data_IF_229184587042
#
_entry.id   IF_229184587042
#
_cell.length_a   1.000
_cell.length_b   1.000
_cell.length_c   1.000
_cell.angle_alpha   90.00
_cell.angle_beta   90.00
_cell.angle_gamma   90.00
#
_symmetry.space_group_name_H-M   'P 1'
#
loop_
_entity.id
_entity.type
_entity.pdbx_description
1 polymer ?
#
# COMPACT_ATOMS: atom_id res chain seq x y z
N UNK A 1 -7.07 0.27 -20.24
CA UNK A 1 -7.61 -0.29 -19.24
C UNK A 1 -7.60 -1.37 -19.14
N UNK A 2 -7.33 -2.23 -18.30
CA UNK A 2 -6.90 -3.59 -18.17
C UNK A 2 -8.17 -4.32 -18.37
N UNK A 3 -7.97 -5.57 -18.51
CA UNK A 3 -9.41 -6.07 -18.54
C UNK A 3 -9.34 -6.88 -16.86
N UNK A 4 -10.60 -7.66 -16.65
CA UNK A 4 -10.74 -8.67 -15.45
C UNK A 4 -9.87 -9.04 -14.84
N UNK A 5 -9.50 -10.05 -16.23
CA UNK A 5 -8.52 -11.22 -16.08
C UNK A 5 -7.41 -10.58 -15.89
N UNK A 6 -6.78 -9.87 -16.50
CA UNK A 6 -5.52 -9.27 -16.48
C UNK A 6 -5.82 -8.62 -14.85
N UNK A 7 -6.22 -8.07 -14.50
CA UNK A 7 -6.49 -7.87 -12.78
C UNK A 7 -6.59 -8.88 -12.17
N UNK A 8 -7.21 -9.45 -12.05
CA UNK A 8 -7.01 -11.14 -11.66
C UNK A 8 -5.43 -11.70 -10.90
N UNK A 9 -4.93 -11.82 -12.90
CA UNK A 9 -3.97 -12.36 -12.92
C UNK A 9 -2.45 -11.28 -12.16
N UNK A 10 -2.41 -10.31 -12.29
CA UNK A 10 -1.58 -9.53 -11.85
C UNK A 10 -1.79 -9.19 -10.24
N UNK A 11 -3.15 -9.35 -9.71
CA UNK A 11 -2.95 -9.07 -8.04
C UNK A 11 -2.77 -10.84 -7.84
N UNK A 12 -2.74 -11.98 -7.95
CA UNK A 12 -2.37 -13.44 -8.05
C UNK A 12 -0.95 -13.28 -7.80
N UNK A 13 -0.31 -12.39 -9.07
CA UNK A 13 1.54 -12.36 -9.40
C UNK A 13 1.71 -11.38 -7.64
N UNK A 14 0.93 -10.82 -7.55
CA UNK A 14 1.61 -10.06 -6.34
C UNK A 14 1.50 -10.66 -5.05
N UNK A 15 0.24 -11.22 -5.16
CA UNK A 15 0.42 -12.71 -4.08
C UNK A 15 1.60 -13.46 -4.06
N UNK A 16 1.75 -14.17 -4.88
CA UNK A 16 3.09 -14.90 -5.02
C UNK A 16 4.50 -14.37 -5.22
N UNK A 17 4.48 -13.38 -5.24
CA UNK A 17 5.82 -12.32 -4.94
C UNK A 17 5.69 -12.51 -3.28
N UNK A 18 5.06 -11.76 -2.23
CA UNK A 18 5.20 -11.35 -1.28
C UNK A 18 5.26 -13.08 -0.74
N UNK A 19 4.71 -13.98 -1.42
CA UNK A 19 5.03 -15.58 -0.54
C UNK A 19 6.63 -16.12 -1.17
N UNK A 20 6.83 -15.37 -2.14
CA UNK A 20 8.10 -16.23 -2.76
C UNK A 20 9.40 -14.94 -2.74
N UNK A 21 9.04 -13.95 -2.12
CA UNK A 21 9.84 -13.11 -2.17
C UNK A 21 10.79 -12.46 -3.25
N UNK A 22 10.12 -12.74 -3.96
CA UNK A 22 10.83 -12.62 -5.43
C UNK A 22 10.05 -11.12 -5.74
N UNK A 23 10.66 -10.32 -6.07
CA UNK A 23 9.79 -8.93 -6.77
C UNK A 23 9.25 -9.24 -8.53
N UNK A 24 8.62 -8.95 -8.85
CA UNK A 24 7.85 -9.02 -9.81
C UNK A 24 8.15 -7.62 -10.89
N UNK A 25 8.56 -7.71 -12.20
CA UNK A 25 8.89 -6.76 -13.03
C UNK A 25 7.46 -5.75 -12.92
N UNK A 26 7.61 -4.65 -13.39
CA UNK A 26 7.09 -2.98 -13.63
C UNK A 26 5.46 -3.51 -14.31
N UNK A 27 4.39 -3.63 -13.82
CA UNK A 27 3.26 -4.09 -14.58
C UNK A 27 2.94 -2.72 -15.39
N UNK A 28 3.25 -1.98 -15.17
CA UNK A 28 3.25 -0.42 -16.05
C UNK A 28 4.36 -0.94 -17.19
N UNK A 29 5.16 -1.55 -17.60
CA UNK A 29 6.25 -2.13 -19.06
C UNK A 29 5.43 -2.98 -19.50
N UNK A 30 4.75 -4.34 -19.01
CA UNK A 30 4.26 -4.93 -19.97
C UNK A 30 2.83 -4.70 -20.16
N UNK A 31 1.81 -3.79 -19.61
CA UNK A 31 0.93 -2.74 -20.00
C UNK A 31 0.87 -1.73 -20.03
N UNK A 32 1.66 -1.18 -20.90
CA UNK A 32 2.20 0.55 -21.58
C UNK A 32 0.83 1.24 -21.20
N UNK A 33 -0.64 0.76 -21.30
CA UNK A 33 -1.80 1.57 -21.08
C UNK A 33 -2.33 1.35 -19.66
N UNK A 34 -1.62 0.97 -18.72
CA UNK A 34 -1.98 0.65 -17.63
C UNK A 34 -2.32 2.23 -17.00
N UNK A 35 -3.44 2.36 -16.18
CA UNK A 35 -3.69 3.56 -15.72
C UNK A 35 -3.74 3.25 -13.77
N UNK A 36 -4.33 4.86 -13.61
CA UNK A 36 -3.82 4.77 -12.23
C UNK A 36 -4.74 3.91 -11.33
N UNK A 37 -6.03 4.01 -12.47
CA UNK A 37 -7.38 3.34 -11.91
C UNK A 37 -6.90 1.83 -11.82
N UNK A 38 -6.64 1.44 -12.90
CA UNK A 38 -6.32 0.11 -12.62
C UNK A 38 -5.05 -0.54 -11.59
N UNK A 39 -3.99 0.23 -11.48
CA UNK A 39 -3.23 0.00 -9.83
C UNK A 39 -4.33 0.09 -8.96
N UNK A 40 -5.47 0.84 -8.67
CA UNK A 40 -6.49 0.40 -7.45
C UNK A 40 -6.87 -0.99 -7.38
N UNK A 41 -7.28 -1.18 -9.13
CA UNK A 41 -8.19 -2.16 -9.27
C UNK A 41 -7.34 -3.26 -8.72
N UNK A 42 -5.81 -3.77 -9.00
CA UNK A 42 -5.04 -4.61 -8.86
C UNK A 42 -5.29 -5.04 -6.90
N UNK A 43 -4.69 -3.61 -6.71
CA UNK A 43 -4.57 -3.60 -4.73
C UNK A 43 -6.17 -4.16 -4.53
N UNK A 44 -6.99 -3.57 -4.98
CA UNK A 44 -8.40 -4.28 -3.84
C UNK A 44 -8.96 -5.71 -4.51
N UNK A 45 -8.35 -6.37 -5.59
CA UNK A 45 -8.03 -7.50 -6.26
C UNK A 45 -7.27 -8.63 -5.14
N UNK A 46 -6.18 -7.84 -4.96
CA UNK A 46 -4.90 -8.52 -4.34
C UNK A 46 -5.55 -8.79 -2.33
N UNK A 47 -6.20 -7.57 -2.22
CA UNK A 47 -6.95 -7.65 -0.81
C UNK A 47 -8.19 -8.15 -0.85
N UNK A 48 -8.95 -8.64 -1.94
CA UNK A 48 -10.03 -10.14 -1.82
C UNK A 48 -9.54 -11.02 -1.76
N UNK A 49 -8.18 -11.26 -2.27
CA UNK A 49 -7.31 -12.62 -2.11
C UNK A 49 -6.88 -12.99 -0.64
N UNK A 50 -6.53 -12.05 -0.07
CA UNK A 50 -5.97 -12.07 1.15
C UNK A 50 -7.00 -11.87 2.46
N UNK A 51 -8.83 -11.25 2.21
CA UNK A 51 -9.37 -11.63 2.83
C UNK A 51 -10.28 -13.07 2.89
N UNK A 52 -9.98 -13.23 1.41
CA UNK A 52 -10.42 -14.91 1.20
C UNK A 52 -9.77 -15.51 2.12
N UNK A 53 -8.73 -15.80 2.51
CA UNK A 53 -7.52 -16.22 3.70
C UNK A 53 -7.58 -16.00 5.06
N UNK A 54 -8.60 -15.21 5.35
CA UNK A 54 -9.60 -14.85 6.61
C UNK A 54 -8.55 -13.60 7.55
N UNK A 55 -8.10 -13.12 6.53
CA UNK A 55 -7.61 -11.84 6.99
C UNK A 55 -8.78 -10.54 6.84
N UNK A 56 -8.13 -9.56 7.71
CA UNK A 56 -9.26 -8.69 8.21
C UNK A 56 -8.50 -7.38 8.07
N UNK A 57 -9.08 -6.61 7.64
CA UNK A 57 -8.83 -5.03 7.23
C UNK A 57 -8.82 -4.21 8.44
N UNK A 58 -7.82 -3.83 8.49
CA UNK A 58 -7.64 -2.82 10.02
C UNK A 58 -7.47 -1.60 9.89
N UNK A 59 -7.44 -0.62 8.78
CA UNK A 59 -7.13 0.44 8.42
C UNK A 59 -6.70 0.78 7.23
N UNK A 60 -6.27 2.00 6.81
CA UNK A 60 -5.65 2.44 5.48
C UNK A 60 -4.09 3.47 6.02
N UNK A 61 -3.17 3.15 4.95
CA UNK A 61 -2.26 4.35 5.11
C UNK A 61 -2.62 5.17 3.74
N UNK A 62 -2.09 6.78 4.13
CA UNK A 62 -2.14 7.78 2.62
C UNK A 62 -0.61 8.27 2.63
N UNK A 63 -0.31 8.06 1.40
CA UNK A 63 0.90 8.52 1.00
C UNK A 63 1.14 9.75 -0.37
N UNK A 64 2.07 10.28 -0.87
CA UNK A 64 2.58 11.23 -1.55
C UNK A 64 1.27 12.48 -1.09
N UNK A 65 1.22 12.62 0.64
CA UNK A 65 0.71 13.55 1.17
C UNK A 65 1.45 14.90 0.99
N UNK A 66 2.49 15.60 0.02
CA UNK A 66 2.96 16.53 0.04
C UNK A 66 3.27 16.87 -1.27
N UNK A 67 2.77 17.91 -1.73
CA UNK A 67 2.91 18.44 -3.01
C UNK A 67 4.02 18.16 -4.18
N UNK A 68 5.00 17.97 -3.72
CA UNK A 68 6.59 17.90 -3.45
C UNK A 68 6.59 16.48 -4.75
N UNK A 69 5.96 15.48 -3.08
CA UNK A 69 5.94 14.18 -3.93
C UNK A 69 5.22 13.81 -5.27
N UNK A 70 3.78 14.99 -4.67
CA UNK A 70 2.99 14.10 -5.84
C UNK A 70 3.40 14.84 -7.37
N UNK A 71 4.31 15.74 -7.41
CA UNK A 71 4.81 16.67 -8.63
C UNK A 71 5.71 15.74 -8.84
N UNK A 72 6.35 15.22 -8.50
CA UNK A 72 7.49 13.65 -8.67
C UNK A 72 7.35 12.89 -9.20
N UNK A 73 5.92 12.28 -8.62
CA UNK A 73 5.30 10.95 -8.93
C UNK A 73 3.86 11.27 -10.07
N UNK A 74 4.16 12.79 -10.82
CA UNK A 74 2.84 12.51 -11.97
C UNK A 74 1.73 12.19 -11.38
N UNK A 75 0.82 12.81 -10.12
CA UNK A 75 -0.24 12.30 -9.71
C UNK A 75 -0.25 13.91 -9.16
N UNK A 76 -1.56 13.83 -9.01
CA UNK A 76 -2.29 15.81 -7.99
C UNK A 76 -3.08 14.99 -6.74
N UNK A 77 -3.19 14.25 -6.84
CA UNK A 77 -3.52 13.54 -5.07
C UNK A 77 -2.86 12.86 -4.71
N UNK A 78 -3.06 12.93 -3.32
CA UNK A 78 -2.34 11.92 -2.05
C UNK A 78 -2.87 10.08 -2.71
N UNK A 79 -2.34 9.05 -2.46
CA UNK A 79 -2.32 7.51 -2.90
C UNK A 79 -2.74 6.96 -1.33
N UNK A 80 -3.58 6.09 -1.89
CA UNK A 80 -4.00 5.33 -0.57
C UNK A 80 -3.70 3.48 -0.91
N UNK A 81 -3.48 2.86 0.54
CA UNK A 81 -3.42 1.63 0.94
C UNK A 81 -3.95 0.77 1.60
N UNK A 82 -4.52 -0.21 1.76
CA UNK A 82 -5.37 -1.21 2.55
C UNK A 82 -4.43 -1.74 3.68
N UNK A 83 -4.29 -1.37 4.80
CA UNK A 83 -3.92 -2.63 6.28
C UNK A 83 -4.06 -3.06 6.24
N UNK A 84 -3.91 -4.80 6.69
CA UNK A 84 -4.41 -5.83 7.13
C UNK A 84 -3.74 -6.40 8.59
N UNK A 85 -4.57 -6.93 9.31
CA UNK A 85 -4.00 -7.44 10.80
C UNK A 85 -2.78 -8.52 10.77
N UNK A 86 -2.50 -9.56 9.61
CA UNK A 86 -1.02 -9.87 9.56
C UNK A 86 0.12 -8.40 9.52
N UNK A 87 -0.26 -7.32 9.30
CA UNK A 87 0.49 -5.83 9.30
C UNK A 87 0.93 -5.29 10.39
N UNK A 88 -0.44 -5.27 11.29
CA UNK A 88 -0.18 -4.75 12.75
C UNK A 88 1.22 -5.59 13.43
N UNK A 89 1.82 -4.86 13.83
CA UNK A 89 2.78 -5.12 15.43
C UNK A 89 2.57 -4.01 16.22
N UNK A 90 2.49 -4.43 17.38
CA UNK A 90 2.10 -3.54 18.60
C UNK A 90 3.73 -4.37 20.06
N UNK A 91 4.11 -3.23 20.38
CA UNK A 91 4.60 -3.16 21.92
C UNK A 91 4.35 -2.57 23.04
N UNK A 92 4.46 -2.89 24.17
CA UNK A 92 4.19 -2.13 25.25
C UNK A 92 5.26 -1.49 25.36
N UNK A 93 5.16 -0.32 25.87
CA UNK A 93 5.91 1.28 26.03
C UNK A 93 7.38 0.79 27.06
N UNK A 94 8.37 0.71 26.37
CA UNK A 94 9.71 0.35 27.08
C UNK A 94 10.40 -0.99 26.66
N UNK A 95 9.26 -1.57 25.86
CA UNK A 95 10.00 -3.22 25.19
C UNK A 95 10.60 -2.68 23.66
N UNK A 96 11.63 -3.71 23.33
CA UNK A 96 11.96 -3.64 22.43
C UNK A 96 11.20 -4.39 21.48
N UNK A 97 10.95 -4.48 19.85
CA UNK A 97 10.06 -5.59 19.17
C UNK A 97 11.15 -5.62 18.06
N UNK A 98 11.12 -6.80 17.95
CA UNK A 98 12.57 -7.74 17.18
C UNK A 98 11.32 -8.13 15.99
N UNK A 99 11.51 -7.77 14.75
CA UNK A 99 10.81 -8.01 13.35
C UNK A 99 11.85 -8.39 12.40
N UNK A 100 11.78 -10.05 11.68
CA UNK A 100 12.25 -10.59 11.04
C UNK A 100 12.59 -10.02 9.82
N UNK A 101 13.58 -9.64 8.91
CA UNK A 101 13.77 -9.53 8.03
C UNK A 101 13.54 -9.92 6.66
N UNK A 102 13.62 -11.17 7.39
CA UNK A 102 13.20 -12.73 6.23
C UNK A 102 12.05 -12.68 5.67
N UNK A 103 11.03 -11.84 6.02
CA UNK A 103 9.67 -11.67 5.75
C UNK A 103 9.53 -10.88 4.67
N UNK A 104 10.85 -10.07 4.60
CA UNK A 104 10.42 -8.45 3.68
C UNK A 104 11.65 -8.95 2.20
N UNK A 105 10.58 -8.11 0.92
CA UNK A 105 11.54 -8.12 0.23
C UNK A 105 12.77 -6.94 -0.10
N UNK A 106 12.18 -5.86 0.22
CA UNK A 106 13.22 -4.74 0.14
C UNK A 106 12.74 -3.75 1.61
N UNK A 107 12.63 -4.24 2.25
CA UNK A 107 12.09 -3.44 3.32
C UNK A 107 12.48 -1.66 3.49
N UNK A 108 11.88 -0.91 3.88
CA UNK A 108 12.30 0.25 4.34
C UNK A 108 11.11 1.10 5.24
N UNK A 109 12.01 1.95 5.88
CA UNK A 109 11.04 2.15 6.90
C UNK A 109 10.69 3.66 6.54
N UNK A 110 9.64 4.03 7.36
CA UNK A 110 8.84 5.43 7.13
C UNK A 110 7.87 6.06 8.45
N UNK A 111 8.43 7.12 9.08
CA UNK A 111 8.22 7.91 10.30
C UNK A 111 6.68 8.58 10.14
N UNK A 112 5.77 8.02 10.82
CA UNK A 112 4.25 7.96 10.18
C UNK A 112 3.32 8.43 11.92
N UNK A 113 2.26 8.95 11.38
CA UNK A 113 1.26 9.46 12.73
C UNK A 113 0.08 8.48 12.04
N UNK A 114 -0.33 7.82 13.38
CA UNK A 114 -1.64 6.69 13.26
C UNK A 114 -2.73 7.65 14.42
N UNK A 115 -3.40 7.64 13.22
CA UNK A 115 -4.91 8.12 13.36
C UNK A 115 -5.91 6.88 14.14
N UNK A 116 -5.87 6.76 15.07
CA UNK A 116 -6.81 5.30 16.20
C UNK A 116 -7.91 6.02 15.97
N UNK A 117 -9.30 5.74 15.22
CA UNK A 117 -10.23 5.97 15.22
C UNK A 117 -11.54 5.44 16.13
N UNK A 118 -12.33 5.98 16.96
CA UNK A 118 -13.22 5.51 17.87
C UNK A 118 -14.73 5.23 16.80
N UNK A 119 -14.84 6.03 16.13
CA UNK A 119 -16.01 6.08 14.83
C UNK A 119 -15.70 5.81 13.61
N UNK A 120 -16.51 4.65 12.61
CA UNK A 120 -16.69 5.00 11.17
C UNK A 120 -16.27 5.99 10.27
N UNK A 121 -15.64 5.98 9.70
CA UNK A 121 -15.60 7.48 8.81
C UNK A 121 -15.86 7.16 7.05
N UNK A 122 -17.31 6.77 6.66
CA UNK A 122 -17.39 6.62 5.24
C UNK A 122 -17.66 8.06 4.56
N UNK A 123 -16.64 8.03 3.13
CA UNK A 123 -17.07 9.37 2.64
C UNK A 123 -18.53 9.14 1.81
N UNK A 124 -19.35 9.94 0.66
CA UNK A 124 -18.01 11.22 0.12
C UNK A 124 -17.94 12.23 1.10
N UNK A 125 -17.30 13.48 1.01
CA UNK A 125 -17.64 14.78 1.43
C UNK A 125 -17.29 14.67 3.54
N UNK A 126 -16.11 13.69 3.52
CA UNK A 126 -15.82 13.72 4.98
C UNK A 126 -14.73 15.15 5.04
N UNK A 127 -15.35 15.99 5.82
CA UNK A 127 -14.47 17.48 6.30
C UNK A 127 -13.17 16.59 7.24
N UNK A 128 -12.54 17.67 7.53
CA UNK A 128 -11.50 17.81 8.76
C UNK A 128 -11.85 17.70 10.13
N UNK A 129 -13.46 17.96 10.38
CA UNK A 129 -14.14 18.03 11.63
C UNK A 129 -14.36 16.79 11.74
N UNK A 130 -15.32 16.08 10.80
CA UNK A 130 -15.65 14.67 11.03
C UNK A 130 -14.35 13.88 11.32
N UNK A 131 -13.10 13.42 10.73
CA UNK A 131 -12.25 13.45 11.13
C UNK A 131 -11.47 13.41 12.22
N UNK A 132 -11.83 14.85 12.79
CA UNK A 132 -11.32 14.79 14.44
C UNK A 132 -12.40 14.50 15.44
N UNK A 133 -13.33 14.49 15.01
CA UNK A 133 -14.86 13.73 15.75
C UNK A 133 -14.48 12.53 16.00
N UNK A 134 -13.95 11.85 14.72
CA UNK A 134 -14.01 10.28 14.48
C UNK A 134 -12.83 9.83 15.26
N UNK A 135 -11.77 10.85 15.46
CA UNK A 135 -10.70 10.37 16.02
C UNK A 135 -10.11 10.26 17.71
N UNK A 136 -9.99 8.96 17.73
CA UNK A 136 -9.83 8.73 20.06
C UNK A 136 -8.57 9.49 19.99
N UNK A 137 -7.40 8.78 18.95
CA UNK A 137 -5.95 9.76 19.51
C UNK A 137 -5.43 9.50 18.14
N UNK A 138 -4.02 10.14 18.90
CA UNK A 138 -2.86 10.04 17.50
C UNK A 138 -1.42 9.36 17.84
N UNK A 139 -0.93 8.76 17.01
CA UNK A 139 0.09 8.25 18.20
C UNK A 139 1.39 8.40 16.71
N UNK A 140 2.38 8.27 17.06
CA UNK A 140 3.72 8.02 16.16
C UNK A 140 3.59 6.39 15.62
N UNK A 141 4.09 6.12 14.43
CA UNK A 141 3.98 5.15 13.84
C UNK A 141 5.09 4.61 13.34
N UNK A 142 5.28 3.38 12.80
CA UNK A 142 6.42 3.54 11.75
C UNK A 142 6.23 2.59 10.74
N UNK A 143 6.29 2.96 9.55
CA UNK A 143 5.80 2.21 8.37
C UNK A 143 6.78 1.38 7.69
N UNK A 144 6.62 0.12 7.43
CA UNK A 144 7.10 -1.19 6.89
C UNK A 144 7.24 -0.85 5.44
N UNK A 145 7.56 -0.19 4.57
CA UNK A 145 7.11 -0.37 3.48
C UNK A 145 8.04 -1.25 2.62
N UNK A 146 7.23 -2.26 2.00
CA UNK A 146 8.02 -3.40 1.32
C UNK A 146 7.46 -3.62 -0.23
N UNK A 147 8.16 -4.06 -1.17
CA UNK A 147 8.29 -3.77 -2.83
C UNK A 147 7.97 -5.06 -3.37
N UNK A 148 6.54 -5.50 -3.21
CA UNK A 148 6.34 -6.41 -4.54
C UNK A 148 6.67 -6.36 -5.87
N UNK A 149 6.72 -5.70 -5.89
CA UNK A 149 6.96 -4.86 -7.63
C UNK A 149 8.46 -4.22 -7.38
N UNK A 150 9.35 -4.14 -8.37
CA UNK A 150 10.45 -3.82 -8.68
C UNK A 150 10.74 -2.37 -8.50
N UNK A 151 11.00 -2.00 -7.56
CA UNK A 151 12.03 0.04 -7.72
C UNK A 151 12.19 0.15 -8.90
N UNK A 152 12.91 -0.43 -9.10
CA UNK A 152 13.98 0.00 -10.85
C UNK A 152 13.87 -1.37 -11.48
N UNK A 153 12.85 -0.70 -12.65
CA UNK A 153 13.97 -1.81 -13.87
C UNK A 153 15.20 -2.48 -13.73
N UNK A 154 15.14 -3.85 -13.62
CA UNK A 154 16.48 -4.30 -13.33
C UNK A 154 17.43 -4.37 -14.55
N UNK A 155 16.79 -3.86 -15.51
CA UNK A 155 17.92 -3.14 -17.01
C UNK A 155 18.08 -2.08 -17.18
N UNK A 156 16.94 -1.24 -16.96
CA UNK A 156 17.42 0.12 -17.74
C UNK A 156 17.36 1.02 -16.26
N UNK A 157 17.44 0.30 -14.94
CA UNK A 157 16.86 1.40 -14.00
C UNK A 157 15.95 2.47 -13.63
N UNK A 158 15.21 2.49 -14.61
CA UNK A 158 14.22 3.43 -14.54
C UNK A 158 13.32 2.82 -13.14
N UNK A 159 12.88 4.08 -12.36
CA UNK A 159 12.18 3.58 -11.42
C UNK A 159 10.38 3.60 -11.86
N UNK A 160 10.14 2.74 -10.95
CA UNK A 160 8.45 2.37 -11.34
C UNK A 160 7.94 3.48 -10.99
N UNK A 161 7.07 3.37 -12.20
CA UNK A 161 5.64 4.36 -12.53
C UNK A 161 4.46 4.06 -11.01
N UNK A 162 3.96 5.16 -10.73
CA UNK A 162 2.82 5.89 -9.91
C UNK A 162 1.83 4.33 -9.48
N UNK A 163 1.53 4.25 -10.92
CA UNK A 163 0.30 3.02 -11.36
C UNK A 163 1.19 1.97 -10.68
N UNK A 164 2.30 1.27 -10.42
CA UNK A 164 2.86 0.44 -10.07
C UNK A 164 2.96 0.11 -8.44
N UNK A 165 3.07 1.83 -8.01
CA UNK A 165 3.20 1.88 -7.10
C UNK A 165 1.81 1.58 -6.04
N UNK A 166 0.52 2.09 -6.70
CA UNK A 166 -0.55 1.86 -5.84
C UNK A 166 -1.11 0.46 -6.16
N UNK A 167 -0.48 -0.42 -7.46
CA UNK A 167 -0.86 -1.97 -7.30
C UNK A 167 0.06 -2.50 -6.10
N UNK A 168 0.82 -2.25 -5.74
CA UNK A 168 1.92 -2.74 -4.92
C UNK A 168 1.32 -2.25 -3.12
#
# INVERSE_FOLDING_TARGET
MLTDDQIQQLAAELHASERSRQPVEHFSKRFPGMTVQDGYRISRAWVALQLAQGRKVIGHKIGLTSRAMQISSQIDEPDYGTLLDSMLYTCTPGQVLAISTQRFIAPRVEVELAFVLKADLKGPHVDVEQVLAATDYVTPAIEIIDARIEQFDRHTRAMRKVQDTISD
#
